data_IF_418608411334
#
_entry.id   IF_418608411334
#
_cell.length_a   1.000
_cell.length_b   1.000
_cell.length_c   1.000
_cell.angle_alpha   90.00
_cell.angle_beta   90.00
_cell.angle_gamma   90.00
#
_symmetry.space_group_name_H-M   'P 1'
#
loop_
_entity.id
_entity.type
_entity.pdbx_description
1 polymer ?
#
# COMPACT_ATOMS: atom_id res chain seq x y z
N UNK A 1 -1.74 -11.44 -13.27
CA UNK A 1 -2.76 -11.42 -13.40
C UNK A 1 -3.07 -10.38 -14.34
N UNK A 2 -4.07 -10.44 -15.34
CA UNK A 2 -4.22 -10.02 -16.45
C UNK A 2 -5.55 -8.69 -16.45
N UNK A 3 -5.65 -8.21 -17.48
CA UNK A 3 -6.75 -7.11 -17.78
C UNK A 3 -7.82 -8.29 -17.85
N UNK A 4 -7.90 -9.73 -18.31
CA UNK A 4 -9.58 -10.12 -18.27
C UNK A 4 -9.77 -10.63 -16.48
N UNK A 5 -8.90 -10.99 -15.91
CA UNK A 5 -8.85 -10.96 -14.16
C UNK A 5 -9.33 -9.69 -13.50
N UNK A 6 -8.92 -8.80 -13.70
CA UNK A 6 -9.87 -7.23 -13.36
C UNK A 6 -11.27 -6.97 -13.64
N UNK A 7 -11.43 -7.81 -14.73
CA UNK A 7 -12.75 -7.12 -15.73
C UNK A 7 -13.76 -8.42 -14.60
N UNK A 8 -13.29 -9.19 -14.70
CA UNK A 8 -14.00 -10.61 -13.85
C UNK A 8 -14.75 -9.88 -12.26
N UNK A 9 -13.87 -9.32 -11.64
CA UNK A 9 -14.45 -8.88 -10.24
C UNK A 9 -15.39 -7.94 -10.97
N UNK A 10 -16.14 -7.74 -9.55
CA UNK A 10 -17.65 -7.70 -9.10
C UNK A 10 -17.73 -6.66 -7.71
N UNK A 11 -18.73 -6.17 -7.26
CA UNK A 11 -18.73 -5.35 -6.14
C UNK A 11 -18.33 -6.23 -4.94
N UNK A 12 -18.83 -7.20 -4.96
CA UNK A 12 -18.98 -8.68 -4.02
C UNK A 12 -17.91 -9.19 -4.00
N UNK A 13 -16.81 -9.57 -4.59
CA UNK A 13 -15.85 -10.29 -5.02
C UNK A 13 -14.32 -9.33 -5.26
N UNK A 14 -14.25 -8.20 -5.36
CA UNK A 14 -13.79 -7.25 -5.69
C UNK A 14 -12.58 -6.77 -3.68
N UNK A 15 -12.99 -6.87 -2.86
CA UNK A 15 -12.50 -7.31 -1.87
C UNK A 15 -11.89 -8.38 -1.79
N UNK A 16 -12.17 -9.67 -1.54
CA UNK A 16 -12.01 -11.01 -1.24
C UNK A 16 -10.71 -11.14 -2.33
N UNK A 17 -10.92 -10.93 -4.00
CA UNK A 17 -9.92 -11.09 -4.97
C UNK A 17 -9.46 -10.26 -5.54
N UNK A 18 -9.65 -9.00 -5.19
CA UNK A 18 -9.00 -8.14 -5.62
C UNK A 18 -7.68 -7.35 -4.71
N UNK A 19 -8.27 -6.50 -3.46
CA UNK A 19 -7.60 -5.65 -2.25
C UNK A 19 -6.83 -6.59 -1.59
N UNK A 20 -7.26 -8.04 -1.16
CA UNK A 20 -6.51 -8.96 -0.06
C UNK A 20 -5.24 -9.51 -1.07
N UNK A 21 -5.60 -9.58 -1.93
CA UNK A 21 -4.83 -10.68 -3.04
C UNK A 21 -3.99 -9.17 -3.35
N UNK A 22 -4.08 -8.36 -3.02
CA UNK A 22 -3.01 -6.98 -3.75
C UNK A 22 -1.70 -6.78 -2.67
N UNK A 23 -2.44 -6.84 -0.95
CA UNK A 23 -2.06 -6.90 0.29
C UNK A 23 -0.95 -7.82 0.92
N UNK A 24 -1.58 -8.99 0.19
CA UNK A 24 -0.41 -10.49 0.47
C UNK A 24 -0.95 -11.14 1.85
N UNK A 25 -0.83 -12.35 2.00
CA UNK A 25 -1.16 -13.26 2.95
C UNK A 25 -0.84 -12.79 4.24
N UNK A 26 0.20 -11.70 4.48
CA UNK A 26 0.40 -11.70 6.19
C UNK A 26 -0.94 -10.69 6.71
N UNK A 27 -1.81 -11.23 7.38
CA UNK A 27 -2.91 -10.41 7.80
C UNK A 27 -2.03 -9.21 9.16
N UNK A 28 -0.72 -9.11 9.37
CA UNK A 28 -0.37 -8.17 10.04
C UNK A 28 0.14 -6.78 9.38
N UNK A 29 0.30 -7.26 8.31
CA UNK A 29 1.72 -6.60 7.14
C UNK A 29 0.29 -5.92 6.35
N UNK A 30 -0.44 -6.69 5.79
CA UNK A 30 -1.79 -6.70 5.32
C UNK A 30 -2.56 -5.31 5.49
N UNK A 31 -2.49 -5.16 6.97
CA UNK A 31 -3.61 -4.28 7.80
C UNK A 31 -2.72 -2.96 7.85
N UNK A 32 -1.29 -3.13 7.83
CA UNK A 32 -0.51 -1.87 8.19
C UNK A 32 -0.46 -1.74 6.64
N UNK A 33 -0.36 -1.95 5.77
CA UNK A 33 -0.34 -1.82 4.15
C UNK A 33 -1.57 -1.02 4.16
N UNK A 34 -2.60 -1.47 4.35
CA UNK A 34 -3.90 -0.90 3.90
C UNK A 34 -4.20 0.48 4.93
N UNK A 35 -3.61 0.49 6.28
CA UNK A 35 -3.46 1.45 6.53
C UNK A 35 -3.14 3.11 5.68
N UNK A 36 -1.76 2.60 5.19
CA UNK A 36 -1.25 3.30 4.60
C UNK A 36 -1.83 4.28 3.20
N UNK A 37 -2.12 2.68 2.64
CA UNK A 37 -2.89 3.60 1.18
C UNK A 37 -3.93 4.44 1.35
N UNK A 38 -4.78 3.89 2.54
CA UNK A 38 -5.80 4.73 3.22
C UNK A 38 -5.76 6.20 3.01
N UNK A 39 -4.61 6.37 4.03
CA UNK A 39 -3.76 7.69 4.07
C UNK A 39 -3.34 8.56 3.17
N UNK A 40 -3.16 7.89 1.65
CA UNK A 40 -2.36 8.15 0.91
C UNK A 40 -3.55 8.57 0.01
N UNK A 41 -4.52 7.63 -0.06
CA UNK A 41 -5.86 7.81 -0.52
C UNK A 41 -6.67 8.84 -0.96
N UNK A 42 -6.60 9.46 0.68
CA UNK A 42 -7.32 10.28 1.30
C UNK A 42 -6.27 11.76 0.86
N UNK A 43 -5.30 11.99 0.93
CA UNK A 43 -4.29 13.03 0.49
C UNK A 43 -4.85 13.51 -0.71
N UNK A 44 -5.15 12.26 -1.85
CA UNK A 44 -4.91 12.43 -3.50
C UNK A 44 -6.39 12.93 -3.34
N UNK A 45 -7.99 12.37 -3.02
CA UNK A 45 -9.08 12.58 -2.95
C UNK A 45 -8.94 13.95 -2.28
N UNK A 46 -8.35 14.84 -1.20
CA UNK A 46 -8.99 15.99 -0.60
C UNK A 46 -8.06 17.17 -1.49
N UNK A 47 -7.46 16.30 -2.80
CA UNK A 47 -6.87 17.28 -3.94
C UNK A 47 -8.02 17.56 -4.65
N UNK A 48 -8.49 16.65 -5.36
CA UNK A 48 -9.28 16.37 -6.33
C UNK A 48 -10.32 16.63 -5.74
N UNK A 49 -11.02 17.14 -4.24
CA UNK A 49 -11.89 18.06 -3.64
C UNK A 49 -11.80 19.50 -3.93
N UNK A 50 -11.08 19.86 -3.89
CA UNK A 50 -10.36 21.29 -4.12
C UNK A 50 -9.92 21.64 -5.33
N UNK A 51 -9.88 20.67 -6.54
CA UNK A 51 -9.31 21.64 -7.67
C UNK A 51 -10.86 21.71 -7.75
N UNK A 52 -11.09 22.36 -9.37
CA UNK A 52 -12.48 22.76 -10.07
C UNK A 52 -11.90 22.75 -11.27
N UNK A 53 -10.32 22.51 -11.83
CA UNK A 53 -10.03 22.62 -13.52
C UNK A 53 -10.20 21.27 -14.18
N UNK A 54 -9.83 20.41 -13.64
CA UNK A 54 -9.56 19.03 -14.68
C UNK A 54 -10.65 17.94 -14.14
N UNK A 55 -11.32 17.66 -15.22
CA UNK A 55 -11.68 16.17 -15.33
C UNK A 55 -11.01 15.44 -16.00
N UNK A 56 -10.21 14.16 -15.32
CA UNK A 56 -9.85 12.98 -15.92
C UNK A 56 -10.41 11.41 -16.25
N UNK A 57 -10.56 11.06 -17.09
CA UNK A 57 -11.13 10.16 -17.70
C UNK A 57 -9.86 8.87 -18.18
N UNK A 58 -10.53 8.02 -17.72
CA UNK A 58 -9.38 6.46 -17.80
C UNK A 58 -8.45 6.73 -17.45
N UNK A 59 -8.13 7.59 -17.22
CA UNK A 59 -6.43 7.81 -15.74
C UNK A 59 -6.53 6.55 -14.79
N UNK A 60 -5.18 5.75 -14.33
CA UNK A 60 -5.21 4.63 -13.46
C UNK A 60 -4.50 5.39 -12.31
N UNK A 61 -4.77 4.82 -11.34
CA UNK A 61 -4.15 5.21 -10.39
C UNK A 61 -3.11 3.83 -9.93
N UNK A 62 -1.71 3.93 -9.67
CA UNK A 62 -0.39 3.06 -9.57
C UNK A 62 -0.40 2.64 -8.23
N UNK A 63 -0.75 1.49 -7.57
CA UNK A 63 -0.57 1.45 -6.52
C UNK A 63 0.84 0.43 -6.04
N UNK A 64 2.12 0.46 -5.52
CA UNK A 64 3.37 0.00 -5.08
C UNK A 64 3.54 -0.10 -3.87
N UNK A 65 4.32 -0.78 -3.33
CA UNK A 65 4.66 -1.23 -1.95
C UNK A 65 6.05 -2.38 -2.06
N UNK A 66 6.79 -2.14 -1.28
CA UNK A 66 8.10 -2.49 -1.06
C UNK A 66 8.03 -4.12 -0.50
N UNK A 67 8.41 -4.75 -0.84
CA UNK A 67 7.92 -6.57 0.05
C UNK A 67 9.55 -6.86 0.29
N UNK A 68 9.76 -5.84 0.99
CA UNK A 68 11.26 -6.22 2.25
C UNK A 68 9.89 -6.82 3.66
N UNK A 69 10.48 -7.88 3.60
CA UNK A 69 9.88 -8.36 5.21
C UNK A 69 11.15 -7.87 5.83
N UNK A 70 10.29 -7.11 6.57
CA UNK A 70 11.48 -5.98 7.22
C UNK A 70 12.53 -7.05 8.28
N UNK A 71 13.66 -6.64 7.70
CA UNK A 71 15.22 -7.64 8.28
C UNK A 71 15.71 -7.41 9.76
N UNK A 72 14.31 -7.48 10.55
CA UNK A 72 14.30 -6.72 11.66
C UNK A 72 15.15 -7.82 12.80
N UNK A 73 15.96 -8.47 12.59
CA UNK A 73 16.66 -9.55 12.43
C UNK A 73 18.40 -9.56 12.70
N UNK A 74 18.93 -8.03 12.00
CA UNK A 74 19.91 -8.33 11.96
C UNK A 74 20.58 -7.34 12.81
N UNK A 75 19.79 -6.54 13.51
CA UNK A 75 20.78 -5.68 14.02
C UNK A 75 19.97 -5.50 16.13
N UNK A 76 19.64 -7.28 15.88
CA UNK A 76 19.69 -7.17 17.50
C UNK A 76 20.95 -8.62 17.45
N UNK A 77 21.68 -8.65 16.51
CA UNK A 77 22.28 -9.77 17.19
C UNK A 77 23.85 -9.45 17.39
N UNK A 78 24.07 -8.27 17.59
CA UNK A 78 25.36 -7.62 18.17
C UNK A 78 25.44 -6.72 19.58
N UNK A 79 24.05 -6.53 20.29
CA UNK A 79 24.08 -6.32 21.26
C UNK A 79 24.01 -7.35 22.31
N UNK A 80 24.66 -8.40 22.14
CA UNK A 80 24.47 -9.35 23.64
C UNK A 80 26.02 -9.85 23.58
N UNK A 81 26.57 -8.73 24.42
CA UNK A 81 27.82 -9.92 25.30
C UNK A 81 28.80 -9.92 24.90
N UNK A 82 30.26 -9.69 24.87
CA UNK A 82 31.48 -9.87 24.88
C UNK A 82 31.67 -8.78 26.42
N UNK A 83 31.87 -10.00 27.26
CA UNK A 83 32.15 -9.12 28.62
C UNK A 83 33.51 -9.24 29.25
N UNK A 84 34.47 -8.57 29.59
CA UNK A 84 35.91 -8.48 30.69
C UNK A 84 37.04 -9.10 29.43
N UNK A 85 37.63 -7.95 29.22
CA UNK A 85 39.10 -7.18 30.37
C UNK A 85 39.60 -6.27 29.65
N UNK A 86 39.94 -4.92 30.66
CA UNK A 86 40.82 -4.77 30.75
C UNK A 86 40.98 -2.74 30.07
N UNK A 87 41.40 -2.02 30.85
CA UNK A 87 41.27 -0.54 30.82
C UNK A 87 42.39 0.51 30.31
N UNK A 88 42.44 0.93 29.73
CA UNK A 88 42.84 1.96 28.93
C UNK A 88 42.59 3.29 28.03
N UNK A 89 42.15 4.50 28.66
CA UNK A 89 42.98 5.71 27.98
C UNK A 89 42.82 6.34 26.78
N UNK A 90 41.75 7.54 26.76
CA UNK A 90 41.97 8.62 25.58
C UNK A 90 41.14 8.80 24.57
N UNK A 91 40.13 9.41 24.57
CA UNK A 91 40.60 10.42 23.67
C UNK A 91 39.62 10.52 21.92
N UNK A 92 38.12 10.72 21.84
CA UNK A 92 38.02 11.42 20.94
C UNK A 92 36.40 11.58 21.11
N UNK A 93 36.29 13.16 20.68
CA UNK A 93 34.95 13.65 20.31
C UNK A 93 34.80 12.72 19.54
N UNK A 94 33.64 12.06 18.87
CA UNK A 94 32.97 11.60 17.64
C UNK A 94 31.31 12.08 18.40
N UNK A 95 30.92 13.23 17.72
CA UNK A 95 29.30 13.06 17.38
C UNK A 95 28.62 11.87 16.79
N UNK A 96 28.15 10.85 17.69
CA UNK A 96 27.03 10.06 17.01
C UNK A 96 26.16 10.78 17.29
N UNK A 97 25.61 11.19 16.17
CA UNK A 97 24.38 11.60 15.01
C UNK A 97 23.57 10.06 15.38
N UNK A 98 23.08 9.72 16.42
CA UNK A 98 22.13 9.10 16.15
C UNK A 98 20.93 9.77 15.46
N UNK A 99 20.85 10.04 13.95
CA UNK A 99 19.69 9.99 12.97
C UNK A 99 18.50 9.10 12.95
N UNK A 100 17.86 8.98 14.04
CA UNK A 100 16.76 8.08 14.07
C UNK A 100 16.09 8.59 13.49
N UNK A 101 15.85 8.15 11.85
CA UNK A 101 15.43 8.64 10.93
C UNK A 101 13.71 7.70 11.23
N UNK A 102 12.93 8.47 11.55
CA UNK A 102 12.15 7.87 12.05
C UNK A 102 11.22 7.92 10.22
N UNK A 103 11.96 6.98 9.31
CA UNK A 103 11.32 6.55 8.45
C UNK A 103 10.13 6.76 8.11
N UNK A 104 9.57 7.87 7.45
CA UNK A 104 8.37 8.35 7.20
C UNK A 104 7.60 7.33 6.31
N UNK A 105 6.29 6.28 6.79
CA UNK A 105 5.83 4.94 6.80
C UNK A 105 5.33 4.96 5.35
N UNK A 106 4.87 6.39 4.70
CA UNK A 106 4.43 6.59 3.79
C UNK A 106 5.82 6.23 2.66
N UNK A 107 7.20 6.80 2.12
CA UNK A 107 7.60 6.16 1.93
C UNK A 107 7.85 4.72 1.54
N UNK A 108 7.18 3.79 2.48
CA UNK A 108 7.35 2.44 1.98
C UNK A 108 6.09 2.11 1.05
N UNK A 109 5.33 2.70 0.49
CA UNK A 109 4.01 2.63 -0.55
C UNK A 109 3.80 4.18 -1.10
N UNK A 110 3.39 3.53 -2.42
CA UNK A 110 3.41 4.56 -3.66
C UNK A 110 2.05 4.80 -4.31
N UNK A 111 1.46 5.84 -4.36
CA UNK A 111 -0.08 5.89 -4.77
C UNK A 111 -0.08 7.04 -5.49
N UNK A 112 0.26 7.17 -7.00
CA UNK A 112 0.09 7.98 -7.96
C UNK A 112 -1.06 7.51 -9.28
N UNK A 113 -1.52 8.84 -9.68
CA UNK A 113 -1.99 8.98 -10.61
C UNK A 113 -1.39 9.04 -11.76
N UNK A 114 -2.11 8.43 -13.26
CA UNK A 114 -0.92 7.85 -14.32
C UNK A 114 -2.21 8.36 -15.49
N UNK A 115 -1.57 7.98 -16.60
CA UNK A 115 -2.69 8.15 -17.92
C UNK A 115 -3.35 9.18 -18.14
N UNK A 116 -2.91 10.42 -18.58
CA UNK A 116 -3.59 11.71 -18.67
C UNK A 116 -3.86 11.99 -20.00
N UNK A 117 -3.99 11.27 -21.02
CA UNK A 117 -4.20 11.18 -22.10
C UNK A 117 -5.78 12.03 -22.81
N UNK A 118 -6.60 11.77 -21.55
CA UNK A 118 -8.00 12.19 -21.72
C UNK A 118 -8.10 12.77 -20.25
N UNK A 119 -8.32 14.15 -20.49
CA UNK A 119 -8.86 15.09 -19.38
C UNK A 119 -9.31 16.12 -20.38
N UNK A 120 -10.42 16.80 -19.57
CA UNK A 120 -10.74 18.27 -19.73
C UNK A 120 -11.01 19.30 -19.34
N UNK A 121 -11.10 20.21 -19.71
CA UNK A 121 -11.58 21.49 -18.46
C UNK A 121 -13.16 20.96 -18.29
N UNK A 122 -12.85 21.77 -16.47
CA UNK A 122 -14.20 21.51 -15.59
C UNK A 122 -14.68 23.57 -15.68
N UNK A 123 -16.30 23.14 -15.56
CA UNK A 123 -16.62 24.35 -15.47
C UNK A 123 -17.15 24.86 -13.73
N UNK A 124 -16.02 24.81 -13.18
CA UNK A 124 -16.53 25.01 -11.64
C UNK A 124 -16.75 23.88 -11.08
N UNK A 125 -16.90 22.86 -11.32
CA UNK A 125 -17.52 21.35 -10.52
C UNK A 125 -16.17 20.68 -10.25
N UNK A 126 -16.22 20.12 -9.29
CA UNK A 126 -15.09 18.89 -8.89
C UNK A 126 -15.35 17.55 -9.93
N UNK A 127 -14.03 17.12 -9.93
CA UNK A 127 -14.05 15.92 -10.84
C UNK A 127 -15.28 14.63 -9.78
N UNK A 128 -16.48 14.24 -9.61
CA UNK A 128 -16.86 13.80 -9.29
C UNK A 128 -16.90 12.47 -9.60
N UNK A 129 -16.29 11.80 -10.65
CA UNK A 129 -16.30 10.32 -10.76
C UNK A 129 -15.07 9.96 -10.99
N UNK A 130 -14.09 10.92 -10.95
CA UNK A 130 -12.48 10.12 -9.92
C UNK A 130 -13.11 10.22 -8.55
N UNK A 131 -13.80 11.10 -7.97
CA UNK A 131 -13.60 10.71 -6.19
C UNK A 131 -14.92 9.84 -5.92
N UNK A 132 -15.92 9.49 -6.78
CA UNK A 132 -16.35 8.45 -6.92
C UNK A 132 -15.57 7.16 -6.60
N UNK A 133 -14.64 6.68 -7.52
CA UNK A 133 -13.91 5.91 -7.53
C UNK A 133 -12.62 5.75 -6.10
N UNK A 134 -12.59 6.81 -6.02
CA UNK A 134 -11.63 7.18 -4.68
C UNK A 134 -12.06 6.35 -3.73
N UNK A 135 -13.24 7.25 -3.42
CA UNK A 135 -14.08 7.09 -1.88
C UNK A 135 -14.74 5.84 -1.86
N UNK A 136 -14.47 4.86 -3.17
CA UNK A 136 -14.78 3.66 -3.05
C UNK A 136 -13.85 2.68 -2.46
N UNK A 137 -12.38 3.35 -3.38
CA UNK A 137 -10.91 2.11 -2.87
C UNK A 137 -10.72 2.75 -1.72
N UNK A 138 -10.98 3.61 -0.62
CA UNK A 138 -10.49 3.95 0.51
C UNK A 138 -11.37 3.33 0.77
N UNK A 139 -12.59 3.04 0.79
CA UNK A 139 -13.43 1.92 1.88
C UNK A 139 -13.07 1.05 2.00
N UNK A 140 -12.50 0.16 0.49
CA UNK A 140 -11.91 -1.54 0.97
C UNK A 140 -10.78 -1.01 1.46
N UNK A 141 -9.83 -0.48 1.39
CA UNK A 141 -9.09 -0.02 2.07
C UNK A 141 -8.91 0.32 3.45
N UNK A 142 -9.90 1.39 3.79
CA UNK A 142 -10.55 1.24 5.28
C UNK A 142 -10.48 -0.32 6.03
N UNK A 143 -11.59 -1.34 5.09
CA UNK A 143 -12.21 -2.43 5.82
C UNK A 143 -10.84 -3.12 5.76
N UNK A 144 -9.92 -2.98 5.31
CA UNK A 144 -8.61 -3.80 4.99
C UNK A 144 -7.73 -4.04 5.99
N UNK A 145 -7.60 -2.23 6.70
CA UNK A 145 -7.02 -2.18 7.64
C UNK A 145 -7.81 -2.56 9.06
N UNK A 146 -8.81 -2.88 9.33
CA UNK A 146 -9.44 -3.12 10.09
C UNK A 146 -9.72 -4.82 10.60
N UNK A 147 -9.82 -5.48 9.31
CA UNK A 147 -10.06 -7.33 9.03
C UNK A 147 -8.84 -7.77 9.71
N UNK A 148 -9.30 -8.52 10.12
CA UNK A 148 -8.28 -9.94 11.29
C UNK A 148 -8.53 -11.19 10.45
N UNK A 149 -9.01 -11.53 9.06
CA UNK A 149 -9.59 -12.87 8.85
C UNK A 149 -8.30 -12.81 7.67
N UNK A 150 -8.01 -13.87 8.12
CA UNK A 150 -6.81 -14.76 7.31
C UNK A 150 -7.30 -14.82 5.78
N UNK A 151 -6.25 -14.06 4.41
CA UNK A 151 -7.08 -14.30 3.05
C UNK A 151 -7.81 -15.86 2.80
N UNK A 152 -8.40 -15.71 1.83
CA UNK A 152 -8.85 -16.68 0.87
C UNK A 152 -7.61 -17.24 0.29
N UNK A 153 -7.39 -18.96 0.65
CA UNK A 153 -6.75 -19.54 -0.33
C UNK A 153 -6.95 -19.75 -1.51
N UNK A 154 -5.76 -19.21 -2.61
CA UNK A 154 -6.45 -18.90 -3.68
C UNK A 154 -6.72 -20.32 -4.52
N UNK A 155 -8.33 -20.22 -4.95
CA UNK A 155 -8.76 -21.42 -5.45
C UNK A 155 -7.90 -22.15 -6.25
N UNK A 156 -7.87 -23.63 -6.31
CA UNK A 156 -6.85 -24.23 -7.09
C UNK A 156 -7.20 -24.23 -8.70
N UNK A 157 -6.44 -24.48 -9.65
CA UNK A 157 -6.85 -24.48 -11.44
C UNK A 157 -7.65 -25.53 -11.23
N UNK A 158 -8.91 -25.12 -11.55
CA UNK A 158 -10.15 -26.33 -11.95
C UNK A 158 -9.55 -27.37 -12.43
N UNK A 159 -9.70 -28.69 -11.58
CA UNK A 159 -9.94 -29.83 -12.63
C UNK A 159 -10.13 -30.05 -13.68
N UNK A 160 -9.65 -30.56 -14.70
CA UNK A 160 -9.70 -30.76 -15.95
C UNK A 160 -10.93 -31.32 -15.83
N UNK A 161 -12.10 -31.60 -16.91
CA UNK A 161 -13.43 -31.86 -16.97
C UNK A 161 -12.82 -33.02 -18.17
N UNK A 162 -12.37 -34.18 -17.63
CA UNK A 162 -12.39 -35.35 -18.83
C UNK A 162 -14.34 -35.70 -19.05
N UNK A 163 -14.01 -35.32 -20.01
CA UNK A 163 -15.67 -35.62 -20.70
C UNK A 163 -15.40 -37.34 -21.62
N UNK A 164 -16.09 -37.91 -20.33
CA UNK A 164 -16.17 -38.81 -20.98
C UNK A 164 -17.61 -39.21 -22.04
#
# INVERSE_FOLDING_TARGET
LDKTYGRSLNPTTVYDFGIRVFLGRDPRRARQLASLFSRRLRQLAGWFEKQHQFAFYASSLLLAYDNSETSSSLSSLTARGESSTSPGLSGNSDERHHDNHNHNSDESIVAHLIDFTRWTDLVGNRDDNVLYGLYKLISLFDRAATDRTSPPSPCPPDRVFVRG
#
